data_IF_377506134179
#
_entry.id   IF_377506134179
#
_cell.length_a   1.000
_cell.length_b   1.000
_cell.length_c   1.000
_cell.angle_alpha   90.00
_cell.angle_beta   90.00
_cell.angle_gamma   90.00
#
_symmetry.space_group_name_H-M   'P 1'
#
loop_
_entity.id
_entity.type
_entity.pdbx_description
1 polymer ?
#
# COMPACT_ATOMS: atom_id res chain seq x y z
N UNK A 1 -24.92 -22.74 -0.85
CA UNK A 1 -24.53 -21.62 -1.97
C UNK A 1 -25.10 -22.26 -3.02
N UNK A 2 -25.21 -21.32 -4.09
CA UNK A 2 -25.31 -22.38 -4.99
C UNK A 2 -24.40 -23.23 -5.87
N UNK A 3 -24.56 -24.58 -5.70
CA UNK A 3 -23.69 -25.91 -6.41
C UNK A 3 -22.77 -25.32 -7.72
N UNK A 4 -23.26 -24.40 -8.60
CA UNK A 4 -22.47 -24.04 -10.07
C UNK A 4 -23.48 -22.67 -10.30
N UNK A 5 -21.99 -22.06 -10.77
CA UNK A 5 -22.11 -20.83 -11.26
C UNK A 5 -21.90 -20.61 -13.14
N UNK A 6 -22.39 -20.21 -13.99
CA UNK A 6 -22.42 -20.73 -15.51
C UNK A 6 -22.70 -19.35 -16.24
N UNK A 7 -21.42 -18.19 -15.89
CA UNK A 7 -22.36 -16.91 -16.88
C UNK A 7 -20.53 -16.89 -18.13
N UNK A 8 -20.92 -17.32 -19.39
CA UNK A 8 -19.96 -17.33 -19.96
C UNK A 8 -19.52 -15.79 -20.39
N UNK A 9 -20.59 -15.01 -20.38
CA UNK A 9 -20.17 -13.80 -20.95
C UNK A 9 -20.09 -12.62 -20.01
N UNK A 10 -19.66 -12.94 -18.66
CA UNK A 10 -19.90 -12.27 -17.58
C UNK A 10 -18.11 -11.55 -17.36
N UNK A 11 -18.08 -10.53 -17.99
CA UNK A 11 -16.83 -9.52 -17.56
C UNK A 11 -16.42 -8.98 -16.41
N UNK A 12 -17.16 -8.19 -15.72
CA UNK A 12 -17.28 -7.48 -14.62
C UNK A 12 -17.97 -8.06 -13.34
N UNK A 13 -17.72 -8.53 -12.25
CA UNK A 13 -18.11 -9.07 -11.23
C UNK A 13 -17.89 -8.23 -9.94
N UNK A 14 -18.86 -7.49 -9.45
CA UNK A 14 -18.94 -6.90 -8.05
C UNK A 14 -19.64 -7.39 -7.47
N UNK A 15 -19.39 -7.39 -5.79
CA UNK A 15 -19.24 -8.44 -4.87
C UNK A 15 -19.81 -7.34 -3.44
N UNK A 16 -20.67 -7.02 -3.07
CA UNK A 16 -20.50 -6.61 -1.71
C UNK A 16 -21.21 -7.08 -0.78
N UNK A 17 -20.24 -6.46 0.61
CA UNK A 17 -20.97 -7.18 1.78
C UNK A 17 -21.07 -8.40 1.94
N UNK A 18 -20.35 -9.51 1.44
CA UNK A 18 -20.25 -11.03 1.17
C UNK A 18 -19.25 -11.06 2.35
N UNK A 19 -19.62 -11.70 3.41
CA UNK A 19 -18.87 -12.52 4.65
C UNK A 19 -18.50 -13.58 4.25
N UNK A 20 -17.44 -14.39 4.71
CA UNK A 20 -16.94 -15.20 5.12
C UNK A 20 -16.14 -15.73 3.15
N UNK A 21 -15.14 -14.84 2.65
CA UNK A 21 -15.08 -15.44 1.38
C UNK A 21 -13.68 -16.54 1.61
N UNK A 22 -14.01 -17.44 0.72
CA UNK A 22 -13.34 -18.69 0.73
C UNK A 22 -12.42 -19.41 -0.56
N UNK A 23 -11.73 -19.93 -0.82
CA UNK A 23 -11.42 -20.40 -1.98
C UNK A 23 -12.28 -20.94 -2.89
N UNK A 24 -13.19 -21.71 -2.03
CA UNK A 24 -14.11 -22.27 -2.99
C UNK A 24 -14.71 -21.43 -3.40
N UNK A 25 -15.49 -20.56 -2.52
CA UNK A 25 -15.90 -19.04 -3.10
C UNK A 25 -15.75 -18.68 -4.57
N UNK A 26 -14.33 -18.34 -4.86
CA UNK A 26 -14.37 -17.76 -5.52
C UNK A 26 -13.62 -18.39 -6.71
N UNK A 27 -13.39 -20.06 -6.30
CA UNK A 27 -13.33 -20.96 -7.39
C UNK A 27 -15.27 -21.23 -8.55
N UNK A 28 -15.88 -21.16 -7.67
CA UNK A 28 -17.53 -21.02 -8.04
C UNK A 28 -17.64 -19.98 -9.58
N UNK A 29 -17.02 -18.59 -9.10
CA UNK A 29 -16.82 -17.31 -10.09
C UNK A 29 -15.85 -17.63 -11.46
N UNK A 30 -14.07 -18.28 -10.52
CA UNK A 30 -13.33 -18.31 -11.82
C UNK A 30 -13.39 -19.54 -12.84
N UNK A 31 -14.16 -20.48 -12.60
CA UNK A 31 -14.80 -21.61 -13.10
C UNK A 31 -16.02 -21.27 -13.81
N UNK A 32 -16.99 -20.55 -13.45
CA UNK A 32 -18.36 -20.22 -14.31
C UNK A 32 -18.18 -19.14 -15.26
N UNK A 33 -17.31 -17.98 -15.11
CA UNK A 33 -17.06 -16.80 -15.60
C UNK A 33 -15.60 -16.72 -16.47
N UNK A 34 -15.72 -17.69 -17.45
CA UNK A 34 -13.81 -17.80 -17.90
C UNK A 34 -13.64 -16.52 -18.70
N UNK A 35 -14.65 -15.24 -19.03
CA UNK A 35 -13.98 -14.08 -19.80
C UNK A 35 -14.07 -12.93 -18.32
N UNK A 36 -13.96 -13.21 -17.12
CA UNK A 36 -13.90 -12.08 -16.01
C UNK A 36 -12.77 -11.53 -16.18
N UNK A 37 -13.14 -10.44 -16.74
CA UNK A 37 -11.88 -9.32 -16.19
C UNK A 37 -11.85 -8.73 -15.21
N UNK A 38 -12.53 -7.92 -14.77
CA UNK A 38 -12.19 -7.17 -13.72
C UNK A 38 -13.39 -7.56 -12.71
N UNK A 39 -12.70 -7.73 -11.72
CA UNK A 39 -13.39 -8.49 -10.10
C UNK A 39 -13.50 -7.20 -8.72
N UNK A 40 -13.99 -6.88 -8.37
CA UNK A 40 -14.52 -6.16 -6.98
C UNK A 40 -15.30 -7.05 -5.63
N UNK A 41 -14.52 -6.75 -4.70
CA UNK A 41 -15.10 -6.86 -3.20
C UNK A 41 -15.23 -6.12 -2.81
N UNK A 42 -16.37 -5.48 -2.55
CA UNK A 42 -16.45 -4.46 -1.49
C UNK A 42 -17.00 -4.16 -0.25
N UNK A 43 -16.49 -3.72 1.06
CA UNK A 43 -16.81 -4.43 2.23
C UNK A 43 -17.47 -5.49 2.35
N UNK A 44 -16.31 -6.64 1.96
CA UNK A 44 -16.48 -7.94 2.27
C UNK A 44 -15.47 -8.53 3.35
N UNK A 45 -15.75 -9.90 3.82
CA UNK A 45 -14.42 -9.99 5.11
C UNK A 45 -14.24 -11.50 4.50
N UNK A 46 -12.97 -11.87 4.70
CA UNK A 46 -12.21 -13.07 4.40
C UNK A 46 -13.06 -14.33 5.62
N UNK A 47 -13.17 -15.55 5.15
CA UNK A 47 -12.97 -16.40 6.23
C UNK A 47 -11.89 -16.67 7.03
N UNK A 48 -12.45 -16.57 8.18
CA UNK A 48 -11.01 -16.50 9.73
C UNK A 48 -10.36 -17.40 9.09
N UNK A 49 -9.00 -17.64 9.81
CA UNK A 49 -7.89 -18.69 9.33
C UNK A 49 -7.94 -18.96 8.01
N UNK A 50 -8.98 -19.01 7.12
CA UNK A 50 -8.55 -19.50 5.91
C UNK A 50 -7.34 -18.14 4.75
N UNK A 51 -6.63 -19.41 4.14
CA UNK A 51 -6.09 -19.06 3.11
C UNK A 51 -6.74 -18.28 1.69
N UNK A 52 -6.82 -17.64 1.18
CA UNK A 52 -7.27 -16.93 0.33
C UNK A 52 -6.74 -16.64 -1.14
N UNK A 53 -6.95 -17.52 -2.34
CA UNK A 53 -5.98 -17.79 -3.43
C UNK A 53 -6.40 -16.88 -4.53
N UNK A 54 -6.16 -15.81 -5.50
CA UNK A 54 -6.61 -15.36 -6.36
C UNK A 54 -5.89 -15.98 -7.47
N UNK A 55 -6.22 -16.99 -7.98
CA UNK A 55 -5.55 -17.47 -9.47
C UNK A 55 -6.32 -17.40 -10.62
N UNK A 56 -6.36 -16.45 -11.17
CA UNK A 56 -6.96 -15.80 -12.26
C UNK A 56 -6.31 -15.05 -13.59
N UNK A 57 -5.79 -16.16 -14.37
CA UNK A 57 -5.31 -15.66 -15.42
C UNK A 57 -5.77 -14.66 -16.61
N UNK A 58 -7.29 -14.57 -16.53
CA UNK A 58 -8.13 -13.88 -17.13
C UNK A 58 -7.94 -12.14 -16.70
N UNK A 59 -8.28 -12.42 -15.64
CA UNK A 59 -8.21 -10.93 -14.90
C UNK A 59 -7.29 -9.89 -15.13
N UNK A 60 -7.93 -8.75 -15.29
CA UNK A 60 -7.01 -7.66 -15.98
C UNK A 60 -7.42 -6.27 -14.65
N UNK A 61 -8.09 -6.24 -13.59
CA UNK A 61 -8.99 -5.49 -12.14
C UNK A 61 -9.06 -6.31 -11.61
N UNK A 62 -8.86 -6.12 -10.31
CA UNK A 62 -9.04 -6.36 -9.39
C UNK A 62 -8.77 -5.18 -8.21
N UNK A 63 -10.12 -5.10 -7.53
CA UNK A 63 -10.11 -4.09 -5.85
C UNK A 63 -10.53 -5.12 -5.30
N UNK A 64 -9.65 -5.25 -3.63
CA UNK A 64 -10.19 -5.91 -2.34
C UNK A 64 -10.61 -4.58 -1.72
N UNK A 65 -11.71 -4.16 -0.90
CA UNK A 65 -12.27 -3.05 -0.07
C UNK A 65 -12.90 -4.15 0.88
N UNK A 66 -11.75 -4.54 1.89
CA UNK A 66 -12.48 -5.15 2.97
C UNK A 66 -12.77 -4.17 4.33
N UNK A 67 -12.97 -3.32 3.72
CA UNK A 67 -13.67 -2.17 5.40
C UNK A 67 -15.14 -2.32 5.98
N UNK A 68 -15.10 -3.11 6.30
CA UNK A 68 -16.43 -3.40 7.08
C UNK A 68 -16.43 -2.82 8.70
N UNK A 69 -17.27 -1.81 8.74
CA UNK A 69 -17.05 -1.41 10.22
C UNK A 69 -17.83 -2.07 11.17
N UNK A 70 -17.44 -3.42 11.43
CA UNK A 70 -18.29 -4.03 11.91
C UNK A 70 -17.69 -5.53 12.73
N UNK A 71 -16.43 -5.91 12.28
CA UNK A 71 -16.12 -6.99 12.63
C UNK A 71 -15.21 -6.93 14.40
N UNK A 72 -15.70 -7.53 15.36
CA UNK A 72 -15.49 -7.23 16.61
C UNK A 72 -14.01 -7.33 16.59
N UNK A 73 -13.24 -8.19 16.58
CA UNK A 73 -11.69 -8.77 16.18
C UNK A 73 -11.19 -9.02 15.03
N UNK A 74 -10.62 -8.04 14.68
CA UNK A 74 -9.69 -8.48 13.38
C UNK A 74 -8.63 -9.99 13.50
N UNK A 75 -8.68 -10.61 12.38
CA UNK A 75 -7.80 -11.86 12.75
C UNK A 75 -6.65 -11.65 11.33
N UNK A 76 -5.58 -12.64 11.54
CA UNK A 76 -4.77 -12.28 10.30
C UNK A 76 -4.98 -13.21 9.11
N UNK A 77 -5.10 -12.85 8.08
CA UNK A 77 -5.53 -13.43 7.05
C UNK A 77 -4.34 -13.85 5.96
N UNK A 78 -4.23 -14.97 5.21
CA UNK A 78 -2.85 -14.73 4.10
C UNK A 78 -3.88 -14.49 2.89
N UNK A 79 -3.63 -13.41 1.84
CA UNK A 79 -3.96 -13.26 0.69
C UNK A 79 -3.16 -13.60 -0.12
N UNK A 80 -3.04 -14.44 -1.16
CA UNK A 80 -2.47 -15.18 -2.29
C UNK A 80 -3.05 -14.09 -3.09
N UNK A 81 -2.44 -13.41 -4.63
CA UNK A 81 -2.84 -13.30 -5.71
C UNK A 81 -1.87 -13.60 -7.04
N UNK A 82 -2.28 -14.28 -7.66
CA UNK A 82 -1.50 -14.63 -8.60
C UNK A 82 -2.15 -14.43 -9.97
N UNK A 83 -1.85 -13.56 -10.66
CA UNK A 83 -2.78 -13.01 -11.64
C UNK A 83 -1.79 -12.37 -13.17
N UNK A 84 -1.55 -12.81 -13.96
CA UNK A 84 -0.28 -12.50 -14.95
C UNK A 84 -0.64 -11.53 -15.59
N UNK A 85 -2.14 -11.35 -16.15
CA UNK A 85 -2.57 -9.88 -16.89
C UNK A 85 -3.34 -9.66 -16.00
N UNK A 86 -2.97 -9.36 -14.86
CA UNK A 86 -3.91 -8.61 -14.01
C UNK A 86 -3.00 -7.12 -14.38
N UNK A 87 -3.61 -5.69 -14.75
CA UNK A 87 -3.09 -4.73 -15.26
C UNK A 87 -3.16 -3.28 -13.94
N UNK A 88 -4.39 -3.65 -13.19
CA UNK A 88 -4.40 -2.97 -11.90
C UNK A 88 -4.81 -3.39 -10.50
N UNK A 89 -4.13 -3.25 -10.00
CA UNK A 89 -4.38 -3.72 -8.35
C UNK A 89 -5.04 -2.58 -7.00
N UNK A 90 -6.05 -2.30 -6.49
CA UNK A 90 -6.84 -2.22 -5.09
C UNK A 90 -6.87 -2.89 -4.51
N UNK A 91 -6.26 -2.36 -3.63
CA UNK A 91 -6.53 -2.79 -1.74
C UNK A 91 -7.00 -1.98 -0.87
N UNK A 92 -7.90 -1.80 -0.32
CA UNK A 92 -8.19 -1.27 0.92
C UNK A 92 -8.62 -2.30 2.00
N UNK A 93 -7.70 -2.60 2.86
CA UNK A 93 -7.74 -3.61 4.27
C UNK A 93 -6.94 -3.50 5.50
N UNK A 94 -6.37 -4.46 6.64
CA UNK A 94 -5.78 -4.19 7.33
C UNK A 94 -4.41 -4.43 6.77
N UNK A 95 -3.26 -3.70 7.86
CA UNK A 95 -2.25 -4.23 7.67
C UNK A 95 -1.60 -5.56 8.49
N UNK A 96 -2.11 -5.58 9.16
CA UNK A 96 -2.46 -7.07 9.81
C UNK A 96 -2.73 -8.74 8.56
N UNK A 97 -3.34 -8.33 7.67
CA UNK A 97 -3.44 -9.49 6.61
C UNK A 97 -1.93 -9.36 5.78
N UNK A 98 -1.61 -11.07 5.67
CA UNK A 98 -0.53 -11.32 4.82
C UNK A 98 -0.91 -11.14 3.48
N UNK A 99 -0.44 -9.82 2.54
CA UNK A 99 -0.44 -9.88 1.12
C UNK A 99 0.56 -10.71 0.03
N UNK A 100 0.64 -11.78 -0.31
CA UNK A 100 1.54 -12.67 -0.99
C UNK A 100 1.24 -12.42 -2.43
N UNK A 101 1.60 -11.13 -3.20
CA UNK A 101 1.38 -10.81 -4.36
C UNK A 101 2.99 -11.23 -5.57
N UNK A 102 2.33 -12.47 -6.40
CA UNK A 102 3.41 -13.26 -6.89
C UNK A 102 3.27 -13.51 -8.49
N UNK A 103 3.64 -13.35 -9.14
CA UNK A 103 3.25 -13.41 -11.07
C UNK A 103 2.30 -12.19 -11.09
N UNK A 104 2.24 -11.08 -10.90
CA UNK A 104 1.92 -9.82 -11.66
C UNK A 104 2.93 -8.98 -12.53
N UNK A 105 3.26 -10.18 -13.32
CA UNK A 105 3.83 -9.34 -14.87
C UNK A 105 3.74 -8.13 -15.21
N UNK A 106 2.41 -8.05 -15.64
CA UNK A 106 1.73 -7.16 -16.40
C UNK A 106 1.46 -5.75 -15.48
N UNK A 107 1.36 -5.88 -14.18
CA UNK A 107 0.66 -5.01 -13.63
C UNK A 107 1.04 -3.47 -13.56
N UNK A 108 0.67 -2.42 -13.92
CA UNK A 108 0.80 -1.02 -14.18
C UNK A 108 0.95 -0.14 -13.22
N UNK A 109 -0.73 -1.09 -12.51
CA UNK A 109 -1.26 0.08 -11.56
C UNK A 109 -1.16 -0.48 -9.66
N UNK A 110 -0.65 -0.19 -9.17
CA UNK A 110 -1.04 -0.66 -7.70
C UNK A 110 -1.81 0.65 -6.89
N UNK A 111 -2.78 0.32 -6.07
CA UNK A 111 -3.24 1.44 -4.85
C UNK A 111 -3.24 0.80 -3.57
N UNK A 112 -2.68 0.97 -2.52
CA UNK A 112 -2.89 0.24 -0.90
C UNK A 112 -3.55 1.33 -0.43
N UNK A 113 -4.28 0.95 0.43
CA UNK A 113 -5.33 2.23 1.45
C UNK A 113 -5.07 1.63 2.50
N UNK A 114 -4.27 0.91 3.53
CA UNK A 114 -4.36 0.33 4.38
C UNK A 114 -5.01 0.58 5.76
N UNK A 115 -5.45 -0.11 6.53
CA UNK A 115 -5.64 0.73 7.83
C UNK A 115 -4.58 -0.20 9.32
N UNK A 116 -4.38 0.32 9.58
CA UNK A 116 -3.32 -0.46 11.14
C UNK A 116 -5.12 -0.25 12.33
N UNK A 117 -4.82 -1.41 13.08
CA UNK A 117 -5.80 -1.08 14.29
C UNK A 117 -5.32 -0.02 15.49
N UNK A 118 -6.56 0.44 16.14
CA UNK A 118 -6.09 1.41 17.08
C UNK A 118 -6.88 1.01 18.23
N UNK A 119 -5.61 1.43 19.72
CA UNK A 119 -6.37 0.29 20.72
C UNK A 119 -5.89 1.94 22.19
N UNK A 120 -6.72 1.77 22.58
CA UNK A 120 -6.69 2.71 23.53
C UNK A 120 -5.60 2.75 24.75
N UNK A 121 -4.42 3.65 24.95
CA UNK A 121 -2.89 4.13 25.17
C UNK A 121 -3.73 4.09 26.31
N UNK A 122 -3.83 4.19 27.49
CA UNK A 122 -4.13 4.49 29.21
C UNK A 122 -2.56 5.45 29.41
N UNK A 123 -1.70 5.77 28.49
CA UNK A 123 -0.42 6.52 28.84
C UNK A 123 -0.65 7.52 28.27
N UNK A 124 -1.34 7.79 27.05
CA UNK A 124 -1.34 8.98 26.38
C UNK A 124 -2.61 9.21 26.52
N UNK A 125 -3.93 9.03 27.10
CA UNK A 125 -5.40 9.01 27.28
C UNK A 125 -6.03 8.90 25.38
N UNK A 126 -5.26 8.55 24.78
CA UNK A 126 -5.73 7.90 22.95
C UNK A 126 -6.05 6.75 22.86
N UNK A 127 -6.80 6.71 21.42
CA UNK A 127 -6.22 5.54 20.52
C UNK A 127 -5.05 5.57 20.20
N UNK A 128 -4.36 4.41 19.84
CA UNK A 128 -2.62 4.87 19.02
C UNK A 128 -2.78 3.66 18.33
N UNK A 129 -2.14 3.98 16.98
CA UNK A 129 -2.01 2.47 16.09
C UNK A 129 -1.52 1.31 17.08
N UNK A 130 -1.60 0.62 16.74
CA UNK A 130 -1.55 -0.86 16.91
C UNK A 130 -0.53 -1.52 15.77
N UNK A 131 0.54 -2.15 15.75
CA UNK A 131 1.03 -2.48 14.90
C UNK A 131 2.29 -3.67 15.22
N UNK A 132 2.58 -4.47 14.89
CA UNK A 132 3.67 -5.42 15.02
C UNK A 132 4.94 -5.46 13.62
N UNK A 133 5.87 -6.36 14.21
CA UNK A 133 7.11 -6.67 13.18
C UNK A 133 6.52 -6.84 11.72
N UNK A 134 5.46 -7.94 12.38
CA UNK A 134 5.42 -9.00 11.50
C UNK A 134 4.07 -8.13 10.45
N UNK A 135 3.72 -7.12 10.94
CA UNK A 135 2.94 -6.13 9.62
C UNK A 135 3.46 -5.39 8.66
N UNK A 136 4.93 -5.14 9.23
CA UNK A 136 5.73 -4.42 8.69
C UNK A 136 6.38 -5.07 7.36
N UNK A 137 7.00 -6.37 7.95
CA UNK A 137 7.39 -7.38 7.12
C UNK A 137 6.13 -7.52 5.94
N UNK A 138 4.79 -7.62 6.66
CA UNK A 138 4.35 -7.90 4.93
C UNK A 138 3.70 -6.68 4.21
N UNK A 139 3.47 -5.48 4.29
CA UNK A 139 3.67 -4.32 3.95
C UNK A 139 4.99 -4.25 3.13
N UNK A 140 6.14 -4.60 3.49
CA UNK A 140 7.72 -4.68 2.46
C UNK A 140 7.41 -5.73 1.83
N UNK A 141 6.59 -6.70 1.86
CA UNK A 141 6.47 -8.22 0.94
C UNK A 141 5.67 -7.61 -0.36
N UNK A 142 4.81 -6.70 0.33
CA UNK A 142 3.58 -6.38 -1.31
C UNK A 142 4.54 -5.61 -1.82
N UNK A 143 5.01 -4.61 -1.17
CA UNK A 143 6.22 -3.79 -2.00
C UNK A 143 6.89 -4.62 -3.02
N UNK A 144 7.60 -5.80 -2.53
CA UNK A 144 8.63 -6.66 -3.57
C UNK A 144 7.71 -6.92 -4.68
N UNK A 145 6.43 -8.05 -3.81
CA UNK A 145 5.33 -8.11 -5.26
C UNK A 145 5.05 -7.05 -6.57
N UNK A 146 5.00 -5.65 -5.76
CA UNK A 146 4.56 -5.01 -7.09
C UNK A 146 5.77 -4.00 -7.63
N UNK A 147 7.02 -4.55 -7.25
CA UNK A 147 8.06 -3.68 -7.70
C UNK A 147 8.16 -3.56 -9.33
N UNK A 148 7.49 -3.85 -10.32
CA UNK A 148 7.11 -3.57 -11.72
C UNK A 148 6.64 -2.62 -12.09
N UNK A 149 5.73 -1.90 -10.68
CA UNK A 149 4.60 -1.38 -10.96
C UNK A 149 5.10 -0.16 -11.85
N UNK A 150 4.24 1.23 -12.70
CA UNK A 150 4.34 2.26 -13.51
C UNK A 150 3.71 3.40 -12.51
N UNK A 151 2.66 3.54 -11.56
CA UNK A 151 1.87 3.76 -10.90
C UNK A 151 1.77 3.53 -9.34
N UNK A 152 1.90 4.28 -8.61
CA UNK A 152 1.94 3.31 -7.26
C UNK A 152 1.26 4.35 -6.15
N UNK A 153 0.42 4.00 -5.16
CA UNK A 153 -0.03 4.78 -4.82
C UNK A 153 -0.44 4.47 -3.01
N UNK A 154 0.16 4.76 -2.24
CA UNK A 154 -0.08 4.29 -0.53
C UNK A 154 -0.33 5.38 0.09
N UNK A 155 -1.08 5.22 1.27
CA UNK A 155 -1.78 5.80 2.34
C UNK A 155 -0.96 5.53 3.41
N UNK A 156 -1.38 6.70 4.46
CA UNK A 156 0.02 6.90 5.59
C UNK A 156 -0.11 5.59 6.63
N UNK A 157 -1.21 5.47 6.73
CA UNK A 157 -0.81 3.40 7.81
C UNK A 157 0.12 2.71 6.81
N UNK A 158 -0.13 2.34 5.84
CA UNK A 158 1.03 1.81 5.59
C UNK A 158 2.12 1.93 5.49
N UNK A 159 2.74 3.57 4.94
CA UNK A 159 3.68 4.08 5.17
C UNK A 159 4.63 4.17 6.82
N UNK A 160 3.40 4.25 7.65
CA UNK A 160 3.75 4.07 9.32
C UNK A 160 4.23 2.08 9.84
N UNK A 161 3.49 1.68 8.91
CA UNK A 161 4.09 -0.50 8.99
C UNK A 161 5.21 -0.29 8.53
N UNK A 162 5.40 0.23 7.69
CA UNK A 162 6.43 0.09 7.12
C UNK A 162 8.20 0.91 7.53
N UNK A 163 7.59 2.18 8.36
CA UNK A 163 8.40 2.99 8.82
C UNK A 163 9.47 2.34 9.85
N UNK A 164 8.55 1.55 10.40
CA UNK A 164 8.84 0.41 11.51
C UNK A 164 9.60 -0.66 11.44
N UNK A 165 9.88 -1.04 10.38
CA UNK A 165 10.44 -1.89 9.94
C UNK A 165 11.72 -1.80 9.78
N UNK A 166 12.59 -1.20 10.42
CA UNK A 166 14.16 -0.62 9.66
C UNK A 166 14.83 -1.78 9.71
N UNK A 167 14.75 -2.59 10.10
CA UNK A 167 15.73 -3.93 9.93
C UNK A 167 15.61 -4.67 8.35
N UNK A 168 14.43 -4.65 8.13
CA UNK A 168 14.10 -4.83 6.68
C UNK A 168 13.88 -4.41 5.51
N UNK A 169 14.30 -2.94 5.92
CA UNK A 169 14.41 -1.78 4.81
C UNK A 169 15.75 -2.02 4.84
N UNK A 170 16.66 -2.02 6.11
CA UNK A 170 18.15 -1.95 5.44
C UNK A 170 18.72 -2.99 4.63
N UNK A 171 17.96 -4.17 4.97
CA UNK A 171 18.70 -5.46 4.42
C UNK A 171 18.22 -6.13 3.28
N UNK A 172 16.98 -4.82 2.72
CA UNK A 172 15.76 -5.67 1.34
C UNK A 172 15.72 -4.41 0.57
N UNK A 173 16.56 -3.50 -0.26
CA UNK A 173 16.61 -2.84 -1.27
C UNK A 173 15.24 -3.24 -1.77
N UNK A 174 14.50 -2.48 -2.73
CA UNK A 174 13.44 -2.80 -3.66
C UNK A 174 13.54 -2.15 -5.01
N UNK A 175 14.40 -2.38 -5.99
CA UNK A 175 14.48 -1.29 -7.16
C UNK A 175 12.60 -1.06 -7.68
N UNK A 176 12.27 0.07 -7.62
CA UNK A 176 11.43 -0.07 -8.59
C UNK A 176 11.35 0.51 -10.03
N UNK A 177 11.83 -0.14 -11.00
CA UNK A 177 12.58 -0.25 -11.69
C UNK A 177 11.51 0.72 -13.44
N UNK A 178 10.21 0.66 -12.81
CA UNK A 178 9.23 1.07 -14.25
C UNK A 178 8.73 2.19 -13.47
N UNK A 179 8.23 2.34 -11.76
CA UNK A 179 8.23 3.47 -11.30
C UNK A 179 8.13 4.81 -12.15
N UNK A 180 7.44 5.50 -12.44
CA UNK A 180 7.10 7.00 -13.06
C UNK A 180 6.14 8.08 -12.08
N UNK A 181 5.03 6.90 -11.76
CA UNK A 181 3.79 8.32 -10.60
C UNK A 181 4.10 7.54 -9.21
N UNK A 182 4.30 8.52 -8.21
CA UNK A 182 4.07 8.22 -6.79
C UNK A 182 3.11 8.92 -6.19
N UNK A 183 2.19 8.68 -5.85
CA UNK A 183 1.11 9.49 -4.79
C UNK A 183 1.56 8.67 -3.43
N UNK A 184 1.48 9.62 -2.69
CA UNK A 184 1.60 8.99 -0.94
C UNK A 184 0.90 10.30 0.01
N UNK A 185 0.04 9.59 0.33
CA UNK A 185 -0.65 9.91 1.96
C UNK A 185 0.25 9.81 3.23
N UNK A 186 0.78 10.77 3.78
CA UNK A 186 1.49 10.73 5.31
C UNK A 186 0.85 11.91 6.26
N UNK A 187 1.48 11.73 7.23
CA UNK A 187 1.28 12.83 8.52
C UNK A 187 2.52 13.77 8.53
N UNK A 188 3.79 13.43 8.07
CA UNK A 188 4.72 14.47 8.16
C UNK A 188 5.60 13.62 9.65
N UNK A 189 5.77 12.83 9.97
CA UNK A 189 6.50 12.55 11.13
C UNK A 189 7.57 11.98 10.46
N UNK A 190 8.90 11.95 11.88
CA UNK A 190 9.82 11.22 11.32
C UNK A 190 10.13 10.26 11.07
N UNK A 191 9.00 8.87 10.97
CA UNK A 191 9.08 7.81 11.06
C UNK A 191 8.41 7.50 9.28
N UNK A 192 7.82 8.55 9.31
CA UNK A 192 6.88 8.61 7.49
C UNK A 192 8.11 8.86 6.83
N UNK A 193 9.26 9.93 6.93
CA UNK A 193 10.18 10.05 6.36
C UNK A 193 10.92 9.22 5.99
N UNK A 194 11.44 7.93 6.83
CA UNK A 194 12.19 6.93 7.16
C UNK A 194 11.54 5.76 5.48
N UNK A 195 10.37 6.06 5.45
CA UNK A 195 9.36 4.89 5.05
C UNK A 195 9.35 5.61 3.12
N UNK A 196 9.40 7.14 3.36
CA UNK A 196 9.32 7.77 1.93
C UNK A 196 10.64 7.47 1.32
N UNK A 197 11.64 8.03 1.95
CA UNK A 197 12.96 8.02 1.79
C UNK A 197 13.57 6.56 1.10
N UNK A 198 13.31 5.45 1.89
CA UNK A 198 13.80 4.04 1.15
C UNK A 198 12.69 4.11 -0.49
N UNK A 199 11.08 4.69 -0.35
CA UNK A 199 11.17 4.23 -1.62
C UNK A 199 11.11 5.40 -3.01
N UNK A 200 11.51 6.53 -2.36
CA UNK A 200 12.04 7.34 -3.47
C UNK A 200 13.83 6.92 -3.89
N UNK A 201 14.65 6.37 -3.17
CA UNK A 201 16.13 6.27 -3.01
C UNK A 201 15.99 5.19 -4.01
N UNK A 202 15.13 4.11 -3.89
CA UNK A 202 14.51 2.92 -5.02
C UNK A 202 14.32 2.76 -6.50
N UNK A 203 13.48 4.28 -6.37
CA UNK A 203 12.34 4.67 -7.45
C UNK A 203 13.57 5.51 -8.76
N UNK A 204 14.21 4.85 -9.44
CA UNK A 204 15.48 6.23 -10.68
C UNK A 204 14.47 7.13 -11.56
N UNK A 205 13.31 6.87 -12.07
CA UNK A 205 12.58 7.18 -13.25
C UNK A 205 11.58 7.74 -12.97
N UNK A 206 11.14 8.41 -11.48
CA UNK A 206 9.97 9.06 -11.70
C UNK A 206 9.66 10.20 -11.65
N UNK A 207 8.63 10.26 -12.19
CA UNK A 207 8.15 11.50 -13.12
C UNK A 207 6.99 12.76 -12.56
N UNK A 208 6.85 11.93 -12.01
CA UNK A 208 5.30 13.20 -10.91
C UNK A 208 5.66 12.10 -9.57
N UNK A 209 5.41 12.97 -8.38
CA UNK A 209 5.70 12.55 -7.03
C UNK A 209 4.31 13.50 -6.51
N UNK A 210 3.48 13.06 -5.98
CA UNK A 210 2.28 13.73 -5.39
C UNK A 210 2.65 13.42 -3.83
N UNK A 211 2.18 14.08 -2.59
CA UNK A 211 2.25 14.22 -1.17
C UNK A 211 1.27 14.67 -1.15
N UNK A 212 0.47 14.01 -0.56
CA UNK A 212 -0.95 14.49 -0.11
C UNK A 212 -0.68 14.32 1.27
N UNK A 213 -1.23 15.85 2.27
CA UNK A 213 -1.02 15.28 3.69
C UNK A 213 -2.40 15.15 4.35
N UNK A 214 -2.45 13.82 4.70
CA UNK A 214 -3.99 13.37 5.80
C UNK A 214 -3.85 14.41 6.78
N UNK A 215 -5.03 16.00 6.97
CA UNK A 215 -5.54 16.41 8.09
C UNK A 215 -5.38 14.86 9.18
N UNK A 216 -5.01 15.40 10.17
CA UNK A 216 -4.91 14.68 11.48
C UNK A 216 -6.97 15.05 11.55
N UNK A 217 -7.31 14.05 11.17
CA UNK A 217 -8.75 14.11 12.38
C UNK A 217 -8.32 14.15 13.48
N UNK A 218 -8.30 15.23 14.24
CA UNK A 218 -8.80 15.54 15.96
C UNK A 218 -10.14 15.97 15.72
N UNK A 219 -10.99 14.67 15.34
CA UNK A 219 -12.40 14.22 15.65
C UNK A 219 -12.00 12.40 16.11
N UNK A 220 -12.27 12.08 16.85
CA UNK A 220 -12.29 12.53 17.78
C UNK A 220 -11.98 11.83 19.21
N UNK A 221 -11.67 13.03 19.98
CA UNK A 221 -10.62 12.65 21.28
C UNK A 221 -10.09 13.76 22.18
N UNK A 222 -10.12 14.54 21.84
CA UNK A 222 -9.69 15.72 22.65
C UNK A 222 -10.91 16.13 23.85
N UNK A 223 -10.44 15.68 25.39
CA UNK A 223 -11.28 16.78 26.27
C UNK A 223 -11.20 18.30 25.71
N UNK A 224 -11.26 18.64 25.28
CA UNK A 224 -11.22 20.17 25.06
C UNK A 224 -11.57 21.45 26.40
N UNK A 225 -10.05 21.94 27.03
CA UNK A 225 -10.12 22.97 27.64
C UNK A 225 -8.91 22.85 27.71
N UNK A 226 -7.95 23.98 27.12
CA UNK A 226 -6.57 23.95 26.75
C UNK A 226 -5.35 23.68 26.20
N UNK A 227 -5.49 23.67 25.16
CA UNK A 227 -4.35 23.45 24.41
C UNK A 227 -3.51 24.59 24.00
N UNK A 228 -2.89 25.33 24.69
CA UNK A 228 -2.51 26.70 24.37
C UNK A 228 -1.34 27.19 22.37
N UNK A 229 -1.92 28.06 22.35
CA UNK A 229 -0.88 28.58 21.02
C UNK A 229 0.39 27.97 20.84
N UNK A 230 0.65 27.07 22.44
CA UNK A 230 2.01 27.05 21.69
C UNK A 230 2.06 25.19 21.10
N UNK A 231 1.23 24.58 21.34
CA UNK A 231 1.32 23.34 20.37
C UNK A 231 1.43 23.53 19.09
N UNK A 232 -0.22 24.86 18.30
CA UNK A 232 0.02 25.17 16.90
C UNK A 232 1.17 25.19 16.45
N UNK A 233 1.97 26.23 16.98
CA UNK A 233 3.41 26.91 16.64
C UNK A 233 4.76 25.80 16.76
N UNK A 234 4.69 24.65 17.75
CA UNK A 234 5.70 23.85 17.93
C UNK A 234 5.49 22.76 16.72
N UNK A 235 3.88 22.13 16.28
CA UNK A 235 3.38 21.56 15.34
C UNK A 235 3.66 22.24 13.74
N UNK A 236 3.42 23.94 14.03
CA UNK A 236 3.94 24.67 12.85
C UNK A 236 5.22 24.43 11.86
N UNK A 237 6.07 25.27 13.30
CA UNK A 237 7.79 24.85 13.19
C UNK A 237 8.25 23.47 12.87
N UNK A 238 7.94 22.17 13.77
CA UNK A 238 7.99 21.11 13.24
C UNK A 238 7.74 20.58 11.61
N UNK A 239 6.59 20.86 11.74
CA UNK A 239 6.05 20.88 10.07
C UNK A 239 6.79 21.89 8.99
N UNK A 240 7.22 22.64 8.98
CA UNK A 240 8.04 24.23 8.08
C UNK A 240 9.52 23.11 8.07
N UNK A 241 10.07 22.65 9.17
CA UNK A 241 11.37 21.54 9.47
C UNK A 241 11.31 20.29 8.56
N UNK A 242 10.27 19.62 8.57
CA UNK A 242 10.09 18.63 7.96
C UNK A 242 9.54 18.78 6.50
N UNK A 243 8.80 20.17 6.29
CA UNK A 243 8.90 20.40 4.65
C UNK A 243 9.94 20.74 4.08
N UNK A 244 10.71 21.13 4.81
CA UNK A 244 12.16 21.76 4.46
C UNK A 244 12.92 20.44 4.07
N UNK A 245 13.18 19.34 5.17
CA UNK A 245 14.10 18.46 4.72
C UNK A 245 13.40 17.59 3.78
N UNK A 246 12.11 17.24 3.51
CA UNK A 246 11.49 16.74 2.22
C UNK A 246 11.92 17.07 0.59
N UNK A 247 11.55 18.71 1.04
CA UNK A 247 11.98 19.36 0.08
C UNK A 247 13.55 19.41 -0.62
N UNK A 248 14.82 19.56 0.36
CA UNK A 248 15.59 19.79 0.22
C UNK A 248 16.62 18.11 -0.02
N UNK A 249 15.56 17.42 0.25
CA UNK A 249 16.06 15.73 -0.04
C UNK A 249 15.53 15.60 -1.20
N UNK A 250 14.04 15.40 -1.34
CA UNK A 250 13.62 16.02 -2.93
C UNK A 250 14.40 16.09 -3.86
N UNK A 251 15.15 17.62 -4.10
CA UNK A 251 16.18 18.01 -4.52
C UNK A 251 17.35 17.38 -4.56
N UNK A 252 17.98 16.62 -3.44
CA UNK A 252 19.09 16.23 -3.98
C UNK A 252 18.70 14.57 -3.90
N UNK A 253 17.60 13.59 -4.40
CA UNK A 253 17.53 13.05 -5.07
C UNK A 253 17.53 12.52 -6.16
N UNK A 254 16.29 13.98 -6.65
CA UNK A 254 16.68 14.76 -7.95
C UNK A 254 17.88 14.85 -8.94
N UNK A 255 19.06 15.81 -8.03
CA UNK A 255 20.10 15.70 -8.64
C UNK A 255 21.16 14.65 -8.68
N UNK A 256 20.74 13.52 -7.68
CA UNK A 256 21.66 12.78 -7.58
C UNK A 256 21.14 11.20 -8.33
N UNK A 257 19.56 11.39 -9.31
CA UNK A 257 19.46 10.85 -10.59
C UNK A 257 20.08 11.45 -11.68
N UNK A 258 19.82 12.82 -11.61
CA UNK A 258 20.49 13.89 -12.81
C UNK A 258 22.31 13.47 -12.92
N UNK A 259 22.77 13.33 -11.89
CA UNK A 259 24.29 12.77 -11.93
C UNK A 259 24.35 11.38 -12.26
N UNK A 260 23.83 10.20 -11.96
CA UNK A 260 23.87 9.06 -12.15
C UNK A 260 23.90 9.28 -14.01
N UNK A 261 22.67 9.69 -14.29
CA UNK A 261 22.40 9.64 -15.76
C UNK A 261 23.44 10.43 -16.75
N UNK A 262 24.08 11.48 -15.72
CA UNK A 262 25.48 12.07 -16.95
C UNK A 262 26.43 11.27 -16.72
N UNK A 263 26.50 10.46 -16.31
CA UNK A 263 28.03 9.79 -15.79
C UNK A 263 28.31 8.39 -16.51
N UNK A 264 26.63 8.05 -16.99
CA UNK A 264 26.19 7.14 -18.21
C UNK A 264 26.66 7.39 -19.51
N UNK A 265 26.88 8.41 -19.99
CA UNK A 265 27.59 9.56 -21.54
C UNK A 265 28.85 9.35 -21.09
N UNK A 266 29.71 8.28 -21.31
CA UNK A 266 31.20 8.31 -21.88
C UNK A 266 30.98 7.49 -22.66
N UNK A 267 30.95 7.79 -24.02
CA UNK A 267 30.99 6.53 -25.32
C UNK A 267 32.50 6.74 -25.20
N UNK A 268 33.65 5.09 -25.33
CA UNK A 268 34.60 5.10 -25.70
C UNK A 268 35.23 6.11 -27.05
N UNK A 269 35.94 6.76 -26.73
CA UNK A 269 37.18 7.17 -27.53
C UNK A 269 38.09 6.35 -27.64
N UNK A 270 38.21 5.03 -28.73
CA UNK A 270 38.86 4.63 -29.39
C UNK A 270 40.28 5.53 -29.57
N UNK A 271 41.61 5.72 -29.75
CA UNK A 271 42.10 5.72 -30.98
C UNK A 271 43.75 5.06 -30.78
N UNK A 272 43.47 4.15 -31.64
CA UNK A 272 44.97 3.85 -32.72
C UNK A 272 46.33 4.02 -31.68
#
# INVERSE_FOLDING_TARGET
MPDSIDLPSLRNLSLRSIDCLSDEFLDLYFNGCPLLESLSFIACDFLEEENVTFSAPQLKHLVIDTFNKGSDTPYNCKILVSAPNLISFQCCDYTSHEYCLENLSSLEVARFNMIVEEEYNEELDMFAPVYTKEDGRFMINCLKGISNVKSLTLNHHFLLVVAEAPDVLRMSPIPFRNLRFLKLDTWMGKAYIRAVMYILENSRDIETLVIEFSRVSFIFSWPCLFAPEFFQKQFLETFFSILRCLVCLIISIVNLIKLENSSAFKPGFEKS
#
